data_IF_511705202913
#
_entry.id   IF_511705202913
#
_cell.length_a   1.000
_cell.length_b   1.000
_cell.length_c   1.000
_cell.angle_alpha   90.00
_cell.angle_beta   90.00
_cell.angle_gamma   90.00
#
_symmetry.space_group_name_H-M   'P 1'
#
loop_
_entity.id
_entity.type
_entity.pdbx_description
1 polymer ?
#
# COMPACT_ATOMS: atom_id res chain seq x y z
N UNK A 1 13.22 -16.16 13.30
CA UNK A 1 13.60 -15.10 12.84
C UNK A 1 13.23 -13.84 13.32
N UNK A 2 13.51 -12.91 13.73
CA UNK A 2 14.00 -11.82 14.58
C UNK A 2 12.02 -11.02 14.21
N UNK A 3 11.18 -10.60 15.21
CA UNK A 3 9.51 -10.18 14.64
C UNK A 3 9.76 -8.45 13.98
N UNK A 4 10.63 -8.09 14.15
CA UNK A 4 11.39 -6.59 13.93
C UNK A 4 11.00 -6.98 12.13
N UNK A 5 13.05 -7.84 11.57
CA UNK A 5 12.60 -8.31 10.21
C UNK A 5 11.14 -8.37 9.24
N UNK A 6 10.20 -8.94 10.33
CA UNK A 6 9.26 -9.23 9.72
C UNK A 6 8.08 -7.84 9.11
N UNK A 7 8.08 -7.51 9.86
CA UNK A 7 7.66 -6.06 10.25
C UNK A 7 8.27 -5.68 8.92
N UNK A 8 9.68 -4.97 9.40
CA UNK A 8 10.31 -4.07 7.74
C UNK A 8 10.11 -4.70 7.02
N UNK A 9 9.96 -5.95 6.26
CA UNK A 9 9.80 -6.65 5.26
C UNK A 9 7.79 -6.03 4.73
N UNK A 10 7.17 -6.36 5.72
CA UNK A 10 5.71 -5.82 5.41
C UNK A 10 5.56 -4.36 4.80
N UNK A 11 6.16 -3.57 5.85
CA UNK A 11 5.91 -2.01 5.27
C UNK A 11 6.81 -1.88 4.09
N UNK A 12 8.24 -2.11 3.87
CA UNK A 12 8.49 -2.33 2.44
C UNK A 12 7.82 -2.83 2.01
N UNK A 13 6.99 -3.90 1.60
CA UNK A 13 6.84 -4.21 0.56
C UNK A 13 5.22 -2.91 0.05
N UNK A 14 4.46 -2.71 1.04
CA UNK A 14 3.08 -1.76 1.13
C UNK A 14 4.10 0.04 0.42
N UNK A 15 5.30 -0.45 0.44
CA UNK A 15 6.10 0.94 -0.26
C UNK A 15 6.48 0.83 -1.43
N UNK A 16 6.74 -0.60 -2.15
CA UNK A 16 7.23 -1.39 -3.29
C UNK A 16 5.73 -1.35 -3.70
N UNK A 17 4.59 -0.60 -3.83
CA UNK A 17 3.42 -0.76 -4.20
C UNK A 17 2.97 -0.47 -5.77
N UNK A 18 1.50 -0.27 -5.97
CA UNK A 18 1.02 0.14 -7.32
C UNK A 18 1.60 1.57 -7.65
N UNK A 19 2.21 2.55 -6.82
CA UNK A 19 2.32 3.55 -7.31
C UNK A 19 3.71 3.30 -8.09
N UNK A 20 4.46 2.55 -7.89
CA UNK A 20 5.95 2.00 -8.80
C UNK A 20 5.36 1.71 -10.13
N UNK A 21 4.37 1.41 -10.40
CA UNK A 21 3.73 0.87 -11.78
C UNK A 21 3.32 2.18 -12.70
N UNK A 22 2.90 3.20 -11.94
CA UNK A 22 2.25 4.32 -12.26
C UNK A 22 3.10 5.08 -12.46
N UNK A 23 4.51 5.41 -12.10
CA UNK A 23 5.48 6.54 -11.87
C UNK A 23 6.19 6.86 -13.50
N UNK A 24 6.51 5.69 -14.05
CA UNK A 24 7.17 5.66 -15.04
C UNK A 24 6.51 6.36 -16.18
N UNK A 25 5.00 5.88 -16.01
CA UNK A 25 4.16 6.45 -17.07
C UNK A 25 3.81 8.12 -16.56
N UNK A 26 3.85 8.43 -15.52
CA UNK A 26 3.88 9.93 -15.06
C UNK A 26 4.64 10.76 -15.41
N UNK A 27 5.85 10.26 -14.93
CA UNK A 27 7.16 11.22 -15.31
C UNK A 27 7.50 11.19 -16.85
N UNK A 28 7.18 10.22 -18.26
CA UNK A 28 7.38 10.49 -18.77
C UNK A 28 7.08 11.67 -19.29
N UNK A 29 6.01 13.08 -19.33
CA UNK A 29 5.87 14.10 -19.38
C UNK A 29 6.34 15.15 -18.99
N UNK A 30 7.20 14.93 -17.40
CA UNK A 30 7.56 16.34 -17.08
C UNK A 30 9.42 16.51 -17.17
N UNK A 31 9.58 14.98 -17.62
CA UNK A 31 11.27 15.35 -17.75
C UNK A 31 12.03 14.63 -16.19
N UNK A 32 12.98 13.90 -16.48
CA UNK A 32 13.61 13.46 -15.24
C UNK A 32 14.32 13.96 -14.29
N UNK A 33 14.77 15.65 -14.45
CA UNK A 33 15.22 16.43 -13.57
C UNK A 33 14.29 17.34 -12.63
N UNK A 34 12.78 17.14 -13.16
CA UNK A 34 11.92 17.82 -12.17
C UNK A 34 11.32 16.25 -11.65
N UNK A 35 10.77 15.53 -12.09
CA UNK A 35 10.77 13.88 -11.38
C UNK A 35 11.94 13.60 -10.32
N UNK A 36 13.00 13.88 -10.41
CA UNK A 36 13.95 13.25 -9.51
C UNK A 36 13.88 14.61 -8.20
N UNK A 37 13.55 16.36 -8.88
CA UNK A 37 13.00 16.97 -7.28
C UNK A 37 12.38 16.66 -6.87
N UNK A 38 11.00 16.22 -7.70
CA UNK A 38 9.50 15.85 -6.88
C UNK A 38 9.66 14.68 -6.01
N UNK A 39 10.38 13.40 -6.48
CA UNK A 39 10.60 12.39 -5.52
C UNK A 39 11.02 12.89 -4.76
N UNK A 40 12.42 13.36 -4.40
CA UNK A 40 13.49 13.71 -2.98
C UNK A 40 12.29 14.40 -2.26
N UNK A 41 11.49 15.49 -2.73
CA UNK A 41 10.53 16.52 -2.13
C UNK A 41 9.34 15.35 -1.18
N UNK A 42 8.39 14.35 -2.42
CA UNK A 42 7.85 14.13 -1.66
C UNK A 42 8.53 13.07 -0.50
N UNK A 43 9.34 12.36 -1.11
CA UNK A 43 10.32 11.60 -0.27
C UNK A 43 10.59 12.09 1.36
N UNK A 44 11.17 13.41 1.28
CA UNK A 44 11.60 14.39 2.43
C UNK A 44 10.11 14.34 3.16
N UNK A 45 8.65 15.12 2.64
CA UNK A 45 7.74 15.07 3.10
C UNK A 45 7.34 13.53 3.93
N UNK A 46 7.22 12.73 3.25
CA UNK A 46 6.47 11.33 3.65
C UNK A 46 7.24 10.95 5.06
N UNK A 47 8.96 11.11 5.03
CA UNK A 47 10.08 10.18 5.94
C UNK A 47 9.36 11.43 7.36
N UNK A 48 8.98 13.07 6.96
CA UNK A 48 8.69 13.62 8.14
C UNK A 48 7.29 13.62 8.84
N UNK A 49 6.59 13.21 7.60
CA UNK A 49 5.14 12.78 8.11
C UNK A 49 5.49 11.33 9.62
N UNK A 50 6.49 10.31 8.98
CA UNK A 50 6.41 9.07 9.56
C UNK A 50 7.42 9.19 10.90
N UNK A 51 8.50 10.16 10.98
CA UNK A 51 8.79 10.67 12.31
C UNK A 51 7.49 11.31 13.35
N UNK A 52 6.49 11.96 12.85
CA UNK A 52 5.82 12.56 13.83
C UNK A 52 4.99 11.23 14.07
N UNK A 53 4.38 10.10 13.02
CA UNK A 53 3.71 8.80 13.88
C UNK A 53 4.55 8.74 14.83
N UNK A 54 5.67 8.14 14.44
CA UNK A 54 6.72 7.48 15.77
C UNK A 54 6.41 8.15 16.86
N UNK A 55 6.27 9.57 17.22
CA UNK A 55 6.58 10.47 17.94
C UNK A 55 4.90 9.98 18.83
N UNK A 56 4.07 10.56 17.80
CA UNK A 56 2.73 9.86 18.46
C UNK A 56 2.14 8.79 19.55
N UNK A 57 3.01 7.47 18.21
CA UNK A 57 2.84 6.50 18.94
C UNK A 57 3.57 5.75 20.12
N UNK A 58 4.81 6.70 20.27
CA UNK A 58 5.23 7.08 21.95
C UNK A 58 4.38 6.94 23.06
N UNK A 59 3.46 7.91 22.89
CA UNK A 59 2.60 8.05 24.21
C UNK A 59 1.06 7.88 23.74
N UNK A 60 1.37 7.10 22.80
CA UNK A 60 -0.18 6.30 22.77
C UNK A 60 -0.27 4.94 23.22
N UNK A 61 -1.42 4.20 23.36
CA UNK A 61 -1.10 2.78 23.94
C UNK A 61 -0.62 1.77 22.91
N UNK A 62 -0.69 0.65 23.15
CA UNK A 62 0.31 -0.30 22.48
C UNK A 62 -0.29 -0.88 21.20
N UNK A 63 -1.91 -0.97 21.37
CA UNK A 63 -3.34 -1.06 20.59
C UNK A 63 -4.07 0.29 20.01
N UNK A 64 -4.21 1.34 19.79
CA UNK A 64 -4.23 2.18 19.62
C UNK A 64 -4.34 2.17 17.91
N UNK A 65 -4.96 2.01 17.37
CA UNK A 65 -4.77 2.54 15.98
C UNK A 65 -5.63 4.12 15.39
N UNK A 66 -5.16 4.25 14.39
CA UNK A 66 -5.24 5.50 13.68
C UNK A 66 -6.49 6.17 14.36
N UNK A 67 -7.79 5.44 13.98
CA UNK A 67 -8.80 6.27 14.39
C UNK A 67 -8.93 6.41 15.97
N UNK A 68 -8.54 6.23 17.31
CA UNK A 68 -8.28 5.91 18.02
C UNK A 68 -7.60 7.34 18.93
N UNK A 69 -6.64 7.28 18.29
CA UNK A 69 -5.13 8.15 17.94
C UNK A 69 -6.30 9.71 17.65
N UNK A 70 -6.94 9.68 16.43
CA UNK A 70 -7.97 10.67 16.17
C UNK A 70 -8.56 11.26 16.73
N UNK A 71 -9.52 10.32 17.68
CA UNK A 71 -10.34 10.78 18.86
C UNK A 71 -9.83 11.27 19.65
N UNK A 72 -8.31 10.84 20.39
CA UNK A 72 -7.48 11.23 21.63
C UNK A 72 -7.13 12.76 21.64
N UNK A 73 -7.32 13.32 20.21
CA UNK A 73 -6.86 14.63 19.89
C UNK A 73 -7.80 15.18 19.19
N UNK A 74 -8.66 15.17 18.57
CA UNK A 74 -9.78 15.41 17.80
C UNK A 74 -11.17 15.55 18.45
N UNK A 75 -11.26 14.69 19.25
CA UNK A 75 -12.32 13.96 19.61
C UNK A 75 -13.13 12.73 18.72
N UNK A 76 -14.70 12.78 18.69
CA UNK A 76 -15.33 11.77 18.17
C UNK A 76 -15.62 11.92 16.53
N UNK A 77 -15.79 13.26 16.38
CA UNK A 77 -15.57 13.74 14.83
C UNK A 77 -14.31 13.33 14.47
N UNK A 78 -13.31 13.69 14.89
CA UNK A 78 -12.13 13.02 14.47
C UNK A 78 -11.91 11.63 13.92
N UNK A 79 -12.39 10.89 14.83
CA UNK A 79 -12.39 9.49 14.52
C UNK A 79 -12.41 9.01 13.71
N UNK A 80 -14.24 9.42 13.51
CA UNK A 80 -15.20 9.16 12.07
C UNK A 80 -14.42 9.65 10.71
N UNK A 81 -14.09 10.81 10.69
CA UNK A 81 -13.07 11.39 9.97
C UNK A 81 -11.94 10.40 9.36
N UNK A 82 -11.44 10.43 10.44
CA UNK A 82 -10.04 9.60 10.05
C UNK A 82 -10.37 8.54 9.41
N UNK A 83 -11.32 7.58 10.53
CA UNK A 83 -11.45 6.31 10.00
C UNK A 83 -11.94 6.53 8.56
N UNK A 84 -13.33 7.01 8.44
CA UNK A 84 -13.75 6.99 6.75
C UNK A 84 -12.80 7.48 5.92
N UNK A 85 -11.79 8.17 6.24
CA UNK A 85 -10.41 8.73 4.79
C UNK A 85 -9.55 7.16 4.68
N UNK A 86 -9.52 6.37 5.86
CA UNK A 86 -8.52 5.12 6.22
C UNK A 86 -9.46 4.06 5.23
N UNK A 87 -10.44 3.88 5.99
CA UNK A 87 -11.59 2.68 4.78
C UNK A 87 -11.40 3.47 2.72
N UNK A 88 -11.85 4.20 2.81
CA UNK A 88 -12.20 5.23 1.28
C UNK A 88 -10.44 4.76 0.76
N UNK A 89 -9.30 4.80 1.34
CA UNK A 89 -7.70 5.09 1.22
C UNK A 89 -7.86 3.39 0.48
N UNK A 90 -8.20 2.76 1.52
CA UNK A 90 -8.17 0.90 1.61
C UNK A 90 -8.26 0.39 0.27
N UNK A 91 -9.83 1.01 -0.04
CA UNK A 91 -10.70 0.40 -1.13
C UNK A 91 -9.88 0.80 -2.54
N UNK A 92 -9.74 2.34 -2.74
CA UNK A 92 -8.80 2.99 -3.57
C UNK A 92 -7.79 2.06 -3.92
N UNK A 93 -6.97 2.14 -2.72
CA UNK A 93 -5.53 0.94 -3.02
C UNK A 93 -5.72 -0.28 -3.50
N UNK A 94 -6.66 -1.61 -3.35
CA UNK A 94 -7.45 -2.62 -3.50
C UNK A 94 -7.67 -2.50 -4.89
N UNK A 95 -8.51 -1.42 -5.68
CA UNK A 95 -8.82 -1.04 -6.71
C UNK A 95 -7.90 -0.88 -7.83
N UNK A 96 -6.80 0.06 -7.66
CA UNK A 96 -5.84 0.64 -8.05
C UNK A 96 -4.61 -0.93 -8.11
N UNK A 97 -4.71 -2.25 -7.39
CA UNK A 97 -4.08 -2.95 -7.33
C UNK A 97 -4.54 -4.00 -8.02
N UNK A 98 -5.53 -4.14 -8.12
CA UNK A 98 -6.35 -5.56 -9.30
C UNK A 98 -6.74 -4.69 -10.36
N UNK A 99 -7.17 -3.64 -10.70
CA UNK A 99 -6.96 -2.59 -11.77
C UNK A 99 -5.60 -2.94 -12.52
N UNK A 100 -4.28 -2.46 -11.95
CA UNK A 100 -2.72 -2.49 -12.15
C UNK A 100 -2.56 -3.91 -12.73
N UNK A 101 -2.62 -4.87 -11.33
CA UNK A 101 -2.07 -5.53 -11.18
C UNK A 101 -2.81 -6.64 -12.31
N UNK A 102 -4.10 -6.62 -12.55
CA UNK A 102 -4.83 -7.07 -13.60
C UNK A 102 -4.69 -6.98 -15.34
N UNK A 103 -4.13 -5.83 -15.47
CA UNK A 103 -3.19 -5.40 -16.81
C UNK A 103 -2.14 -5.68 -17.05
N UNK A 104 -1.71 -5.76 -15.85
CA UNK A 104 -0.05 -6.64 -16.27
C UNK A 104 -0.26 -7.66 -17.01
N UNK A 105 -1.13 -8.54 -15.50
CA UNK A 105 -1.11 -10.11 -16.07
C UNK A 105 -1.88 -10.00 -17.67
N UNK A 106 -2.52 -8.93 -18.09
CA UNK A 106 -3.24 -9.55 -19.34
C UNK A 106 -1.91 -9.56 -20.69
N UNK A 107 -1.09 -8.66 -19.81
CA UNK A 107 0.40 -8.18 -21.02
C UNK A 107 0.71 -9.91 -20.86
N UNK A 108 0.70 -10.83 -20.05
CA UNK A 108 1.23 -12.13 -20.49
C UNK A 108 0.48 -13.08 -20.44
N UNK A 109 -0.54 -12.82 -20.93
CA UNK A 109 -2.04 -14.21 -21.16
C UNK A 109 -1.48 -13.93 -22.73
N UNK A 110 -2.24 -14.84 -23.47
CA UNK A 110 -2.66 -14.95 -24.93
C UNK A 110 -3.62 -13.62 -25.09
N UNK A 111 -3.66 -12.97 -26.36
CA UNK A 111 -5.36 -12.09 -26.39
C UNK A 111 -6.18 -12.98 -26.85
N UNK A 112 -6.40 -14.35 -26.50
CA UNK A 112 -7.91 -14.62 -26.10
C UNK A 112 -8.37 -14.76 -24.68
N UNK A 113 -7.31 -13.93 -23.87
CA UNK A 113 -7.99 -13.51 -22.64
C UNK A 113 -8.13 -12.20 -22.76
N UNK A 114 -9.37 -11.35 -22.69
CA UNK A 114 -9.71 -10.35 -22.64
C UNK A 114 -9.27 -9.66 -21.16
N UNK A 115 -9.21 -8.16 -21.26
CA UNK A 115 -8.66 -7.53 -19.68
C UNK A 115 -9.70 -8.34 -18.92
N UNK A 116 -11.06 -7.96 -18.53
CA UNK A 116 -11.74 -8.27 -17.74
C UNK A 116 -12.08 -9.35 -16.89
N UNK A 117 -11.01 -10.62 -17.81
CA UNK A 117 -10.89 -12.02 -17.24
C UNK A 117 -9.69 -11.89 -16.74
N UNK A 118 -8.50 -10.91 -17.38
CA UNK A 118 -7.03 -10.89 -16.34
C UNK A 118 -7.07 -10.50 -15.26
N UNK A 119 -8.28 -9.26 -15.15
CA UNK A 119 -8.85 -8.96 -13.61
C UNK A 119 -9.50 -9.93 -12.50
N UNK A 120 -10.84 -10.35 -13.39
CA UNK A 120 -10.50 -11.45 -12.17
C UNK A 120 -10.05 -12.56 -12.06
N UNK A 121 -9.36 -13.26 -13.12
CA UNK A 121 -8.14 -14.17 -12.41
C UNK A 121 -7.10 -13.76 -11.81
N UNK A 122 -6.37 -12.54 -11.99
CA UNK A 122 -5.91 -11.99 -10.97
C UNK A 122 -6.57 -11.53 -9.29
N UNK A 123 -8.08 -11.39 -9.30
CA UNK A 123 -8.46 -11.15 -7.98
C UNK A 123 -8.69 -12.26 -7.20
N UNK A 124 -8.93 -13.88 -7.98
CA UNK A 124 -9.21 -15.00 -7.75
C UNK A 124 -8.01 -15.46 -7.01
N UNK A 125 -6.82 -15.41 -7.77
CA UNK A 125 -5.32 -16.12 -7.32
C UNK A 125 -5.02 -15.36 -6.00
N UNK A 126 -4.53 -14.05 -6.53
CA UNK A 126 -4.22 -13.16 -4.92
C UNK A 126 -5.23 -12.93 -4.20
N UNK A 127 -6.65 -12.88 -3.79
CA UNK A 127 -7.78 -13.38 -2.82
C UNK A 127 -7.85 -14.31 -2.21
N UNK A 128 -7.47 -15.76 -3.02
CA UNK A 128 -7.48 -16.83 -2.24
C UNK A 128 -6.55 -16.57 -1.52
N UNK A 129 -5.52 -16.36 -1.43
CA UNK A 129 -3.75 -16.38 -0.54
C UNK A 129 -4.15 -15.73 0.74
N UNK A 130 -5.52 -14.14 0.76
CA UNK A 130 -5.72 -14.12 2.10
C UNK A 130 -7.24 -14.75 2.52
N UNK A 131 -7.62 -15.06 2.09
CA UNK A 131 -8.67 -16.23 2.75
C UNK A 131 -8.33 -17.27 3.15
N UNK A 132 -6.75 -18.14 2.62
CA UNK A 132 -6.58 -19.28 2.85
C UNK A 132 -5.59 -18.20 4.23
N UNK A 133 -5.32 -17.21 4.72
CA UNK A 133 -4.91 -16.68 5.90
C UNK A 133 -3.92 -15.57 5.79
N UNK A 134 -3.63 -14.95 7.40
CA UNK A 134 -2.34 -13.76 7.04
C UNK A 134 -1.08 -14.39 7.48
N UNK A 135 -1.06 -15.70 7.74
CA UNK A 135 0.13 -16.45 7.92
C UNK A 135 0.97 -16.90 6.06
N UNK A 136 -0.13 -17.30 5.33
CA UNK A 136 0.43 -17.48 4.22
C UNK A 136 0.36 -16.10 3.38
N UNK A 137 -0.04 -15.01 3.59
CA UNK A 137 0.71 -13.64 2.71
C UNK A 137 1.53 -13.28 3.32
N UNK A 138 2.11 -13.39 5.11
CA UNK A 138 3.29 -12.87 5.89
C UNK A 138 4.33 -14.08 4.81
N UNK A 139 4.03 -15.44 4.98
CA UNK A 139 5.30 -16.52 4.22
C UNK A 139 5.42 -15.71 2.83
N UNK A 140 4.68 -15.72 1.94
CA UNK A 140 5.04 -15.14 0.72
C UNK A 140 5.73 -13.99 0.71
N UNK A 141 5.18 -13.01 1.07
CA UNK A 141 5.62 -11.68 1.47
C UNK A 141 7.32 -11.46 2.01
N UNK A 142 8.09 -12.18 3.06
CA UNK A 142 8.95 -12.43 3.23
C UNK A 142 9.99 -13.31 2.17
N UNK A 143 9.19 -14.65 1.32
CA UNK A 143 9.98 -15.23 0.62
C UNK A 143 10.36 -14.34 -0.76
N UNK A 144 9.25 -13.14 -1.22
CA UNK A 144 9.25 -12.45 -1.94
C UNK A 144 10.79 -11.33 -2.13
N UNK A 145 10.77 -11.00 -0.46
CA UNK A 145 12.04 -9.97 -0.12
C UNK A 145 13.29 -10.52 0.02
N UNK A 146 13.48 -11.77 0.34
CA UNK A 146 14.79 -12.73 0.61
C UNK A 146 15.64 -12.74 -0.72
#
# INVERSE_FOLDING_TARGET
MNKTVGSTLLVSGTMIGAGMLAMPLTSAGIGFSFTLVLLLALWALLTFTALLFVELYQTAESDAGIGTLAEQYFGKFGRIVATAVLIIFLYALIAAYVSGGGSLLNDFLPESFGNKMSILLFTIIFGSFIVIGTHSVDKINRLLFL
#
